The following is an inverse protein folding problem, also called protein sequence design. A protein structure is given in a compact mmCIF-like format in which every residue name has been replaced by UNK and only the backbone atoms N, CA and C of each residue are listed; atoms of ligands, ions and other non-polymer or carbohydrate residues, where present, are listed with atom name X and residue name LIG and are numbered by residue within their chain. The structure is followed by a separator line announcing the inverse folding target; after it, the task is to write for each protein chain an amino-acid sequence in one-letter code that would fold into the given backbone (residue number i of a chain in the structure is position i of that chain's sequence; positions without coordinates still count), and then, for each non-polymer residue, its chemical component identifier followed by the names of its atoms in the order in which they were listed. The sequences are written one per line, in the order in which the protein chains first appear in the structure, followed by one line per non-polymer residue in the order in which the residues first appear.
data_IF_637239354920
#
_entry.id   IF_637239354920
#
_cell.length_a   1.000
_cell.length_b   1.000
_cell.length_c   1.000
_cell.angle_alpha   90.00
_cell.angle_beta   90.00
_cell.angle_gamma   90.00
#
_symmetry.space_group_name_H-M   'P 1'
#
loop_
_entity.id
_entity.type
_entity.pdbx_description
1 polymer ?
#
# COMPACT_ATOMS: atom_id res chain seq x y z
N UNK A 1 23.43 11.09 -58.84
CA UNK A 1 23.55 9.71 -58.23
C UNK A 1 23.42 10.41 -56.57
N UNK A 2 21.98 10.11 -56.12
CA UNK A 2 21.88 10.18 -54.89
C UNK A 2 21.32 9.29 -53.97
N UNK A 3 21.32 9.13 -52.75
CA UNK A 3 21.18 7.97 -52.03
C UNK A 3 20.90 9.09 -50.44
N UNK A 4 19.94 9.52 -50.40
CA UNK A 4 19.71 10.15 -49.07
C UNK A 4 19.28 8.49 -47.68
N UNK A 5 19.99 8.28 -47.10
CA UNK A 5 19.82 7.69 -45.97
C UNK A 5 19.06 8.13 -44.77
N UNK A 6 17.58 7.86 -45.36
CA UNK A 6 16.63 7.98 -44.11
C UNK A 6 16.47 7.18 -42.85
N UNK A 7 16.99 7.63 -41.74
CA UNK A 7 16.61 7.08 -40.54
C UNK A 7 15.09 6.98 -40.21
N UNK A 8 14.67 5.51 -39.97
CA UNK A 8 13.44 5.30 -39.69
C UNK A 8 13.70 5.33 -38.49
N UNK A 9 13.14 6.11 -37.53
CA UNK A 9 12.88 6.44 -36.20
C UNK A 9 11.64 5.33 -35.92
N UNK A 10 12.71 4.32 -35.15
CA UNK A 10 11.28 2.91 -34.42
C UNK A 10 10.89 3.67 -33.40
N UNK A 11 9.61 4.16 -33.32
CA UNK A 11 8.68 4.40 -32.56
C UNK A 11 8.59 3.18 -31.47
N UNK A 12 9.58 3.13 -30.69
CA UNK A 12 9.62 2.28 -29.11
C UNK A 12 7.79 2.46 -28.75
N UNK A 13 6.87 1.87 -29.23
CA UNK A 13 5.62 1.83 -28.29
C UNK A 13 6.00 1.39 -26.86
N UNK A 14 6.45 2.05 -25.90
CA UNK A 14 6.26 1.39 -24.54
C UNK A 14 4.82 0.86 -24.55
N UNK A 15 4.94 -0.58 -24.36
CA UNK A 15 4.04 -1.34 -23.83
C UNK A 15 3.24 -0.95 -22.15
N UNK A 16 2.35 -0.74 -21.99
CA UNK A 16 1.85 -0.70 -20.75
C UNK A 16 2.15 -1.87 -19.92
N UNK A 17 3.55 -1.44 -19.15
CA UNK A 17 4.17 -2.39 -17.82
C UNK A 17 2.56 -2.64 -17.08
N UNK A 18 2.50 -3.86 -17.40
CA UNK A 18 1.30 -4.96 -17.24
C UNK A 18 2.05 -5.95 -15.59
N UNK A 19 2.18 -4.92 -14.54
CA UNK A 19 2.50 -5.46 -13.27
C UNK A 19 1.27 -4.93 -12.34
N UNK A 20 0.31 -5.13 -12.13
CA UNK A 20 -0.52 -4.84 -11.11
C UNK A 20 -1.05 -6.39 -10.52
N UNK A 21 -0.81 -6.82 -9.24
CA UNK A 21 -1.30 -8.04 -8.47
C UNK A 21 -3.03 -7.71 -8.66
N UNK A 22 -3.43 -6.13 -8.12
CA UNK A 22 -5.16 -6.03 -8.31
C UNK A 22 -5.46 -5.63 -9.70
N UNK A 23 -6.20 -5.81 -10.35
CA UNK A 23 -6.89 -5.22 -11.43
C UNK A 23 -7.23 -3.28 -10.67
N UNK A 24 -6.37 -2.84 -11.18
CA UNK A 24 -6.31 -1.18 -9.81
C UNK A 24 -7.63 -0.73 -11.16
N UNK A 25 -7.89 0.34 -10.33
CA UNK A 25 -8.99 1.55 -11.06
C UNK A 25 -7.96 3.08 -11.06
N UNK A 26 -8.44 3.98 -10.51
CA UNK A 26 -7.83 5.24 -10.39
C UNK A 26 -6.67 4.98 -9.70
N UNK A 27 -5.69 5.37 -10.23
CA UNK A 27 -4.07 5.68 -9.29
C UNK A 27 -4.61 7.12 -8.65
N UNK A 28 -4.33 7.36 -7.56
CA UNK A 28 -4.14 8.82 -6.92
C UNK A 28 -2.55 9.17 -6.17
N UNK A 29 -2.36 10.59 -6.61
CA UNK A 29 -0.57 11.00 -6.63
C UNK A 29 0.33 10.82 -5.20
N UNK A 30 -1.33 10.66 -4.48
CA UNK A 30 -0.62 10.29 -2.61
C UNK A 30 -1.67 9.49 -1.72
N UNK A 31 -1.45 9.13 -0.69
CA UNK A 31 -1.50 8.36 0.23
C UNK A 31 -3.32 9.64 1.05
N UNK A 32 -4.31 8.97 0.96
CA UNK A 32 -5.03 10.06 1.51
C UNK A 32 -4.59 10.60 2.97
N UNK A 33 -4.90 11.97 3.44
CA UNK A 33 -4.80 12.60 4.41
C UNK A 33 -4.92 11.85 5.49
N UNK A 34 -6.37 11.55 5.75
CA UNK A 34 -6.95 10.93 6.34
C UNK A 34 -6.61 9.26 7.47
N UNK A 35 -5.77 8.63 5.69
CA UNK A 35 -4.56 7.40 6.17
C UNK A 35 -3.50 7.90 6.90
N UNK A 36 -2.51 9.14 6.77
CA UNK A 36 -1.24 9.09 7.08
C UNK A 36 -1.10 9.23 8.71
N UNK A 37 -0.48 9.25 9.17
CA UNK A 37 0.75 9.27 10.80
C UNK A 37 0.71 7.98 11.15
N UNK A 38 0.88 7.79 12.39
CA UNK A 38 1.30 6.17 13.19
C UNK A 38 -0.01 5.40 13.00
N UNK A 39 0.88 4.18 13.22
CA UNK A 39 -1.03 3.01 13.20
C UNK A 39 0.18 1.84 14.34
N UNK A 40 -0.94 1.57 14.71
CA UNK A 40 -0.23 0.64 15.77
C UNK A 40 -1.06 -1.11 15.49
N UNK A 41 -0.46 -1.90 15.64
CA UNK A 41 -0.78 -3.56 15.78
C UNK A 41 0.02 -4.47 16.50
N UNK A 42 -0.31 -5.64 17.27
CA UNK A 42 0.44 -6.66 17.95
C UNK A 42 0.09 -7.76 17.03
N UNK A 43 1.29 -8.11 16.61
CA UNK A 43 1.99 -9.35 15.65
C UNK A 43 2.87 -10.29 17.02
N UNK A 44 2.26 -11.62 17.11
CA UNK A 44 2.92 -12.28 18.50
C UNK A 44 3.52 -11.47 19.20
N UNK A 45 2.30 -10.93 19.79
CA UNK A 45 2.71 -10.02 21.44
C UNK A 45 3.75 -8.92 21.49
N UNK A 46 3.94 -8.66 19.59
CA UNK A 46 4.73 -7.70 20.06
C UNK A 46 3.94 -6.35 19.34
N UNK A 47 4.24 -4.86 19.82
CA UNK A 47 3.97 -4.09 18.94
C UNK A 47 4.41 -3.68 17.64
N UNK A 48 3.74 -3.84 16.74
CA UNK A 48 4.30 -2.98 15.46
C UNK A 48 3.84 -2.04 14.69
N UNK A 49 4.79 -0.68 14.47
CA UNK A 49 3.75 0.49 14.45
C UNK A 49 4.11 0.93 12.96
N UNK A 50 3.25 0.86 12.04
CA UNK A 50 3.12 1.11 10.54
C UNK A 50 2.89 2.14 10.73
N UNK A 51 3.83 3.09 9.85
CA UNK A 51 3.87 5.14 9.16
C UNK A 51 3.83 5.00 8.08
N UNK A 52 2.58 5.70 7.50
CA UNK A 52 1.95 5.78 6.48
C UNK A 52 2.27 7.44 6.32
N UNK A 53 3.02 7.74 5.28
CA UNK A 53 3.74 9.07 5.09
C UNK A 53 2.85 9.55 3.47
N UNK A 54 2.72 11.05 3.07
CA UNK A 54 2.26 11.55 1.51
C UNK A 54 3.20 10.36 0.47
N UNK A 55 3.89 9.80 0.58
CA UNK A 55 4.62 8.90 -0.25
C UNK A 55 5.38 7.76 0.14
N UNK A 56 5.00 7.27 1.58
CA UNK A 56 5.79 5.68 1.65
C UNK A 56 5.08 5.35 3.03
N UNK A 57 5.36 4.55 2.95
CA UNK A 57 4.69 3.18 4.28
C UNK A 57 6.10 2.48 4.75
N UNK A 58 6.16 2.81 6.46
CA UNK A 58 6.93 2.18 6.77
C UNK A 58 6.56 1.01 8.10
N UNK A 59 6.63 0.28 7.91
CA UNK A 59 6.76 -0.34 9.41
C UNK A 59 7.86 -0.57 10.73
N UNK A 60 7.77 -0.63 11.82
CA UNK A 60 8.75 -1.09 12.63
C UNK A 60 7.92 -1.97 13.57
N UNK A 61 8.85 -3.39 13.54
CA UNK A 61 8.45 -4.24 14.17
C UNK A 61 9.96 -4.70 14.92
N UNK A 62 9.87 -4.95 16.21
CA UNK A 62 10.97 -5.69 17.74
C UNK A 62 12.42 -4.56 17.29
N UNK A 63 11.54 -3.34 17.43
CA UNK A 63 13.18 -1.82 16.94
C UNK A 63 13.14 -2.26 15.54
N UNK A 64 13.14 -2.46 14.79
CA UNK A 64 13.87 -2.84 13.05
C UNK A 64 12.70 -2.51 12.18
N UNK A 65 13.05 -1.18 11.68
CA UNK A 65 11.88 -0.64 10.64
C UNK A 65 12.40 -0.76 9.68
N UNK A 66 11.15 -1.01 8.66
CA UNK A 66 11.68 -1.84 7.23
C UNK A 66 10.22 -1.16 5.83
N UNK A 67 11.32 -0.66 5.42
CA UNK A 67 10.04 0.61 4.02
C UNK A 67 9.22 -0.84 3.30
N UNK A 68 7.85 -0.98 4.28
CA UNK A 68 6.90 -1.58 3.47
C UNK A 68 6.77 -1.13 1.55
N UNK A 69 6.53 -0.12 1.66
CA UNK A 69 7.11 0.50 0.42
C UNK A 69 7.36 2.00 0.37
N UNK A 70 8.46 1.51 -0.76
CA UNK A 70 9.41 2.89 -1.25
C UNK A 70 9.63 2.11 -2.81
N UNK A 71 9.39 3.30 -3.29
CA UNK A 71 9.78 3.16 -4.95
C UNK A 71 10.98 3.34 -5.29
N UNK A 72 11.96 2.50 -5.73
CA UNK A 72 13.63 3.13 -6.20
C UNK A 72 13.56 3.42 -7.46
N UNK A 73 12.45 3.31 -8.44
CA UNK A 73 12.21 3.78 -9.89
C UNK A 73 13.00 5.28 -9.41
N UNK A 74 13.87 5.21 -10.91
CA UNK A 74 14.59 6.45 -11.04
C UNK A 74 13.41 8.03 -11.48
N UNK A 75 12.33 7.51 -12.07
CA UNK A 75 11.39 8.68 -12.56
C UNK A 75 10.11 8.77 -11.59
N UNK A 76 10.07 7.63 -10.80
CA UNK A 76 8.79 7.54 -10.05
C UNK A 76 9.44 7.13 -8.53
N UNK A 77 9.41 8.21 -7.75
CA UNK A 77 9.94 8.61 -6.79
C UNK A 77 8.93 8.55 -5.16
N UNK A 78 7.44 8.09 -5.80
CA UNK A 78 6.27 8.29 -5.47
C UNK A 78 5.72 7.04 -5.22
N UNK A 79 5.00 6.78 -3.98
CA UNK A 79 4.48 5.85 -3.84
C UNK A 79 2.61 5.84 -4.73
N UNK A 80 2.71 5.21 -5.34
CA UNK A 80 1.31 4.60 -6.06
C UNK A 80 0.20 4.13 -5.16
N UNK A 81 -0.53 4.95 -5.40
CA UNK A 81 -2.22 4.75 -4.30
C UNK A 81 -3.02 4.43 -4.97
N UNK A 82 -3.66 3.07 -5.54
CA UNK A 82 -5.01 3.05 -6.03
C UNK A 82 -6.16 2.30 -5.28
N UNK A 83 -7.48 2.70 -6.14
CA UNK A 83 -8.69 2.28 -5.51
C UNK A 83 -8.61 1.13 -6.53
N UNK A 84 -8.67 -0.23 -5.87
CA UNK A 84 -9.07 -1.94 -6.55
C UNK A 84 -10.38 -1.59 -6.97
N UNK A 85 -10.31 -2.08 -8.11
CA UNK A 85 -11.31 -2.07 -9.15
C UNK A 85 -12.94 -3.14 -8.55
N UNK A 86 -13.84 -2.07 -8.10
CA UNK A 86 -15.34 -3.21 -8.02
C UNK A 86 -14.98 -3.19 -6.34
N UNK A 87 -13.79 -2.41 -5.90
CA UNK A 87 -14.19 -2.74 -4.37
C UNK A 87 -14.05 -1.45 -3.70
N UNK A 88 -14.25 -1.32 -2.09
CA UNK A 88 -13.49 -0.17 -1.65
C UNK A 88 -12.51 -0.30 -0.92
N UNK A 89 -11.19 -1.18 -1.61
CA UNK A 89 -9.75 -1.19 -0.81
C UNK A 89 -9.28 -0.18 -1.90
N UNK A 90 -7.83 -0.43 -1.00
CA UNK A 90 -6.72 0.37 -1.87
C UNK A 90 -5.57 -0.12 -1.81
N UNK A 91 -4.45 -0.13 -2.79
CA UNK A 91 -3.42 -0.85 -2.39
C UNK A 91 -2.66 0.32 -2.63
N UNK A 92 -1.36 0.10 -2.09
CA UNK A 92 -0.11 0.77 -2.08
C UNK A 92 0.90 0.10 -2.67
N UNK A 93 1.15 0.89 -3.44
CA UNK A 93 1.88 0.71 -4.56
C UNK A 93 1.23 0.03 -5.90
N UNK A 94 0.46 0.66 -6.29
CA UNK A 94 -0.34 -0.52 -7.45
C UNK A 94 0.23 -0.24 -8.96
N UNK A 95 1.98 0.07 -8.83
CA UNK A 95 2.75 0.05 -10.30
C UNK A 95 3.86 -0.74 -9.67
N UNK A 96 3.86 -1.68 -8.70
CA UNK A 96 5.54 -2.22 -8.43
C UNK A 96 5.06 -4.01 -9.05
N UNK A 97 6.20 -4.09 -9.73
CA UNK A 97 6.01 -5.95 -10.15
C UNK A 97 6.63 -7.02 -9.13
N UNK A 98 6.83 -6.53 -7.83
CA UNK A 98 7.76 -7.06 -6.63
C UNK A 98 8.04 -6.69 -5.40
N UNK A 99 7.17 -6.29 -5.03
CA UNK A 99 7.19 -5.84 -3.92
C UNK A 99 6.32 -5.96 -2.54
N UNK A 100 6.11 -6.15 -1.63
CA UNK A 100 5.23 -6.77 -0.43
C UNK A 100 3.54 -6.12 -0.97
N UNK A 101 3.07 -6.73 -1.13
CA UNK A 101 1.74 -6.80 -1.48
C UNK A 101 0.80 -6.96 -0.14
N UNK A 102 0.23 -5.94 0.25
CA UNK A 102 -1.43 -6.48 0.69
C UNK A 102 -2.52 -7.76 -0.09
N UNK A 103 -1.95 -8.49 -0.16
CA UNK A 103 -2.53 -9.30 -1.30
C UNK A 103 -4.24 -9.43 -1.29
N UNK A 104 -5.25 -8.46 -0.26
CA UNK A 104 -5.75 -8.41 -0.13
C UNK A 104 -6.61 -6.84 -0.45
N UNK A 105 -5.80 -5.97 -0.19
CA UNK A 105 -5.68 -4.67 -0.67
C UNK A 105 -6.44 -3.82 1.53
N UNK A 106 -6.31 -2.64 1.49
CA UNK A 106 -6.58 -1.86 2.27
C UNK A 106 -7.98 -1.26 2.42
N UNK A 107 -8.69 -0.98 3.64
CA UNK A 107 -9.41 -0.22 3.95
C UNK A 107 -9.92 0.29 5.47
N UNK A 108 -10.19 1.42 5.80
CA UNK A 108 -10.53 1.65 6.70
C UNK A 108 -11.93 0.74 7.26
N UNK A 109 -12.05 0.84 8.43
CA UNK A 109 -12.96 -0.17 9.18
C UNK A 109 -13.71 0.37 10.58
N UNK A 110 -14.36 -0.70 11.33
CA UNK A 110 -15.02 0.09 12.54
C UNK A 110 -14.65 -1.62 13.26
N UNK A 111 -14.20 -1.16 14.65
CA UNK A 111 -14.14 -2.30 15.36
C UNK A 111 -14.66 -2.33 16.39
N UNK A 112 -15.25 -2.63 17.73
CA UNK A 112 -16.26 -2.61 19.06
C UNK A 112 -15.33 -2.75 19.75
N UNK A 113 -14.41 -2.23 20.78
CA UNK A 113 -13.84 -2.39 21.96
C UNK A 113 -13.93 -1.47 22.94
N UNK A 114 -14.02 -2.46 24.30
CA UNK A 114 -14.95 -2.22 24.90
C UNK A 114 -16.25 -1.73 25.35
N UNK A 115 -16.75 -1.91 24.40
CA UNK A 115 -18.00 -1.26 23.99
C UNK A 115 -18.04 0.12 23.24
N UNK A 116 -16.72 0.50 22.62
CA UNK A 116 -16.96 1.84 21.85
C UNK A 116 -16.63 1.41 20.84
N UNK A 117 -16.93 2.28 19.52
CA UNK A 117 -16.82 1.60 18.01
C UNK A 117 -15.28 2.49 17.74
N UNK A 118 -14.60 2.05 17.31
CA UNK A 118 -13.25 2.46 17.18
C UNK A 118 -12.55 2.32 15.12
N UNK A 119 -12.44 3.19 14.72
CA UNK A 119 -12.05 3.48 13.60
C UNK A 119 -10.72 2.61 13.45
N UNK A 120 -10.47 1.56 12.60
CA UNK A 120 -9.43 0.92 12.31
C UNK A 120 -8.77 0.98 11.02
N UNK A 121 -7.68 1.19 10.50
CA UNK A 121 -7.35 0.57 9.22
C UNK A 121 -7.14 -1.06 9.08
N UNK A 122 -7.40 -1.53 7.99
CA UNK A 122 -7.47 -3.17 8.20
C UNK A 122 -6.46 -3.19 6.64
N UNK A 123 -5.79 -3.93 6.95
CA UNK A 123 -4.78 -4.66 5.79
C UNK A 123 -5.72 -6.28 5.72
N UNK A 124 -5.68 -6.17 4.32
CA UNK A 124 -6.49 -7.63 4.36
C UNK A 124 -5.09 -8.63 3.23
N UNK A 125 -5.35 -9.66 3.72
CA UNK A 125 -4.61 -11.15 3.17
C UNK A 125 -5.41 -11.94 1.91
N UNK A 126 -4.98 -12.10 0.65
CA UNK A 126 -5.58 -12.98 0.13
C UNK A 126 -6.11 -14.29 0.48
N UNK A 127 -5.75 -14.70 1.76
CA UNK A 127 -5.64 -15.90 2.07
C UNK A 127 -6.98 -15.98 3.44
N UNK A 128 -7.80 -14.51 2.97
CA UNK A 128 -9.25 -14.19 4.65
C UNK A 128 -8.88 -14.00 5.45
N UNK A 129 -7.20 -13.71 5.78
CA UNK A 129 -6.70 -13.09 7.18
C UNK A 129 -7.30 -11.72 7.06
N UNK A 130 -6.66 -10.61 8.21
CA UNK A 130 -6.26 -9.76 7.87
C UNK A 130 -6.01 -8.80 9.16
N UNK A 131 -5.25 -8.28 9.37
CA UNK A 131 -4.53 -6.96 10.50
C UNK A 131 -4.88 -5.73 10.58
N UNK A 132 -5.82 -5.68 11.72
CA UNK A 132 -6.24 -4.04 12.13
C UNK A 132 -4.91 -3.48 13.05
N UNK A 133 -5.19 -1.95 12.17
CA UNK A 133 -4.18 -1.00 12.55
C UNK A 133 -4.97 0.06 12.97
N UNK A 134 -4.32 0.16 14.60
CA UNK A 134 -5.03 1.45 15.26
C UNK A 134 -4.54 2.53 15.22
N UNK A 135 -5.35 3.91 15.73
CA UNK A 135 -4.31 4.91 15.95
C UNK A 135 -3.79 5.35 17.17
N UNK A 136 -3.97 4.43 18.09
CA UNK A 136 -3.16 4.32 19.61
C UNK A 136 -2.84 2.98 20.07
N UNK A 137 -1.86 2.46 20.19
CA UNK A 137 -1.41 1.72 21.09
C UNK A 137 -2.70 0.61 21.45
N UNK A 138 -2.80 -0.87 21.60
CA UNK A 138 -3.82 -1.65 21.47
C UNK A 138 -3.30 -2.54 21.93
N UNK A 139 -2.76 -2.77 23.58
CA UNK A 139 -2.32 -3.53 24.36
C UNK A 139 -3.37 -4.78 24.28
N UNK A 140 -2.72 -5.98 23.48
CA UNK A 140 -3.53 -7.50 23.68
C UNK A 140 -4.92 -7.89 24.43
N UNK A 141 -5.93 -7.06 24.91
CA UNK A 141 -6.76 -7.17 25.58
C UNK A 141 -8.06 -6.97 25.57
N UNK A 142 -8.37 -6.40 24.31
CA UNK A 142 -9.58 -6.34 23.84
C UNK A 142 -10.58 -7.85 22.96
N UNK A 143 -10.39 -8.67 23.33
CA UNK A 143 -10.48 -9.95 22.73
C UNK A 143 -11.01 -10.05 24.05
N UNK A 144 -12.63 -10.29 24.06
CA UNK A 144 -13.12 -11.53 24.88
C UNK A 144 -12.48 -13.14 24.62
#
# INVERSE_FOLDING_TARGET
MGLMFGAIAQSTHSEPVNAAYFKIGKIYRYTPPTWRGNWYSYVNGHMCVTHINKYSVTQTYKGKTHSLFRSNWKDYKKLAVAKIKGTNKFTFNALANKSYESDGGWKTTYRTINRQKVKVLRDYSAAGGYVDLFRAPVYKSYSK
#
